data_IF_021527939258
#
_entry.id   IF_021527939258
#
_cell.length_a   1.000
_cell.length_b   1.000
_cell.length_c   1.000
_cell.angle_alpha   90.00
_cell.angle_beta   90.00
_cell.angle_gamma   90.00
#
_symmetry.space_group_name_H-M   'P 1'
#
loop_
_entity.id
_entity.type
_entity.pdbx_description
1 polymer ?
#
# COMPACT_ATOMS: atom_id res chain seq x y z
N UNK A 1 28.81 2.08 -53.76
CA UNK A 1 29.84 1.01 -54.11
C UNK A 1 30.26 -0.11 -52.78
N UNK A 2 29.88 -1.45 -53.03
CA UNK A 2 29.39 -2.27 -52.26
C UNK A 2 30.39 -3.15 -51.30
N UNK A 3 30.00 -3.59 -50.04
CA UNK A 3 30.92 -4.24 -48.99
C UNK A 3 30.29 -4.60 -47.65
N UNK A 4 29.45 -4.91 -47.33
CA UNK A 4 28.85 -5.36 -45.91
C UNK A 4 28.64 -7.01 -45.38
N UNK A 5 29.26 -7.94 -45.58
CA UNK A 5 29.47 -9.20 -45.33
C UNK A 5 28.64 -9.40 -44.15
N UNK A 6 27.61 -10.17 -44.37
CA UNK A 6 26.64 -10.74 -43.36
C UNK A 6 27.09 -12.14 -42.99
N UNK A 7 28.10 -12.52 -42.13
CA UNK A 7 28.51 -14.24 -41.48
C UNK A 7 26.90 -14.43 -41.10
N UNK A 8 25.91 -15.17 -41.84
CA UNK A 8 24.88 -15.92 -41.38
C UNK A 8 25.95 -17.47 -40.99
N UNK A 9 25.45 -17.61 -39.96
CA UNK A 9 25.67 -18.66 -39.00
C UNK A 9 24.53 -20.12 -39.78
N UNK A 10 25.17 -20.83 -41.03
CA UNK A 10 24.35 -21.93 -40.52
C UNK A 10 24.18 -23.00 -39.86
N UNK A 11 22.78 -22.76 -39.11
CA UNK A 11 22.49 -23.95 -38.16
C UNK A 11 22.36 -25.31 -39.08
N UNK A 12 22.97 -26.25 -38.44
CA UNK A 12 22.70 -27.45 -39.28
C UNK A 12 21.41 -28.57 -38.56
N UNK A 13 20.54 -28.32 -39.33
CA UNK A 13 19.60 -29.01 -39.17
C UNK A 13 19.88 -30.94 -38.65
N UNK A 14 19.58 -31.26 -37.91
CA UNK A 14 19.14 -32.12 -37.93
C UNK A 14 17.86 -32.51 -38.43
N UNK A 15 17.68 -33.12 -39.32
CA UNK A 15 16.70 -33.64 -40.10
C UNK A 15 16.22 -34.55 -39.51
N UNK A 16 15.14 -35.05 -38.45
CA UNK A 16 14.13 -35.87 -38.26
C UNK A 16 13.46 -36.40 -39.86
N UNK A 17 14.01 -37.15 -40.25
CA UNK A 17 12.84 -37.61 -41.56
C UNK A 17 12.48 -38.56 -40.62
N UNK A 18 11.36 -37.80 -40.38
CA UNK A 18 9.90 -38.94 -40.70
C UNK A 18 9.68 -39.21 -42.07
N UNK A 19 10.32 -40.31 -42.95
CA UNK A 19 9.55 -41.27 -44.33
C UNK A 19 7.98 -41.59 -43.53
N UNK A 20 7.08 -41.09 -43.67
CA UNK A 20 5.29 -42.00 -43.95
C UNK A 20 5.30 -40.89 -45.36
N UNK A 21 5.17 -41.96 -46.17
CA UNK A 21 4.21 -41.54 -47.32
C UNK A 21 2.74 -41.41 -47.23
N UNK A 22 2.14 -40.29 -47.71
CA UNK A 22 0.71 -39.95 -48.61
C UNK A 22 -0.45 -40.24 -47.19
N UNK A 23 -1.13 -39.53 -46.84
CA UNK A 23 -2.06 -38.85 -45.99
C UNK A 23 -3.06 -38.33 -46.64
N UNK A 24 -3.95 -38.07 -46.86
CA UNK A 24 -4.63 -36.95 -47.41
C UNK A 24 -5.35 -35.27 -46.72
N UNK A 25 -4.65 -35.64 -45.00
CA UNK A 25 -4.84 -34.76 -44.39
C UNK A 25 -4.17 -33.54 -43.54
N UNK A 26 -2.45 -33.83 -44.18
CA UNK A 26 -1.77 -33.23 -43.26
C UNK A 26 -1.62 -31.74 -43.51
N UNK A 27 -2.23 -30.78 -42.78
CA UNK A 27 -2.16 -29.01 -42.63
C UNK A 27 -0.58 -28.96 -42.60
N UNK A 28 -0.55 -28.47 -43.60
CA UNK A 28 1.26 -27.39 -43.55
C UNK A 28 0.87 -26.57 -42.24
N UNK A 29 2.07 -26.79 -41.60
CA UNK A 29 1.89 -26.57 -40.27
C UNK A 29 2.95 -24.86 -40.59
N UNK A 30 2.14 -24.03 -40.88
CA UNK A 30 2.84 -22.77 -40.99
C UNK A 30 3.21 -22.16 -39.31
N UNK A 31 4.46 -22.11 -39.76
CA UNK A 31 5.30 -21.63 -38.39
C UNK A 31 5.18 -20.03 -38.22
N UNK A 32 3.84 -19.46 -37.74
CA UNK A 32 3.78 -18.25 -37.27
C UNK A 32 5.19 -17.70 -36.36
N UNK A 33 5.84 -16.89 -36.54
CA UNK A 33 6.66 -16.11 -35.38
C UNK A 33 6.19 -15.22 -34.85
N UNK A 34 5.55 -15.60 -33.54
CA UNK A 34 4.64 -14.69 -32.55
C UNK A 34 6.09 -13.90 -31.65
N UNK A 35 5.63 -12.89 -31.95
CA UNK A 35 7.26 -11.42 -31.45
C UNK A 35 5.52 -11.49 -30.12
N UNK A 36 5.65 -12.43 -29.03
CA UNK A 36 5.76 -11.65 -27.56
C UNK A 36 6.53 -10.63 -27.03
N UNK A 37 5.90 -10.04 -26.24
CA UNK A 37 6.94 -8.94 -25.64
C UNK A 37 6.48 -9.39 -24.18
N UNK A 38 7.57 -10.58 -23.60
CA UNK A 38 6.77 -11.27 -22.62
C UNK A 38 7.19 -10.10 -21.42
N UNK A 39 8.30 -9.03 -21.39
CA UNK A 39 8.76 -8.62 -20.08
C UNK A 39 7.37 -7.25 -20.25
N UNK A 40 6.52 -7.38 -21.09
CA UNK A 40 5.71 -5.99 -20.86
C UNK A 40 4.46 -5.89 -20.07
N UNK A 41 4.41 -7.36 -19.50
CA UNK A 41 3.98 -7.66 -18.43
C UNK A 41 4.58 -7.77 -16.95
N UNK A 42 6.24 -8.46 -17.04
CA UNK A 42 6.81 -8.67 -16.23
C UNK A 42 6.71 -7.89 -14.40
N UNK A 43 6.74 -6.79 -14.83
CA UNK A 43 6.44 -5.68 -13.54
C UNK A 43 5.13 -5.79 -12.95
N UNK A 44 3.95 -6.17 -13.39
CA UNK A 44 2.74 -6.24 -12.59
C UNK A 44 2.69 -7.67 -12.15
N UNK A 45 3.24 -8.51 -12.29
CA UNK A 45 3.20 -9.69 -11.93
C UNK A 45 4.30 -9.85 -10.23
N UNK A 46 4.87 -8.41 -10.11
CA UNK A 46 5.81 -8.33 -8.99
C UNK A 46 4.89 -7.52 -7.80
N UNK A 47 4.47 -7.70 -6.68
CA UNK A 47 4.13 -6.96 -5.54
C UNK A 47 5.31 -6.10 -4.78
N UNK A 48 6.72 -7.07 -4.71
CA UNK A 48 7.59 -6.22 -3.79
C UNK A 48 8.68 -5.72 -4.93
N UNK A 49 9.28 -4.50 -4.42
CA UNK A 49 10.18 -4.24 -5.24
C UNK A 49 11.72 -5.09 -5.48
N UNK A 50 12.13 -5.53 -4.12
CA UNK A 50 13.66 -6.40 -4.00
C UNK A 50 13.30 -7.78 -4.89
N UNK A 51 11.68 -8.22 -4.55
CA UNK A 51 11.77 -9.27 -5.59
C UNK A 51 11.52 -9.40 -6.78
N UNK A 52 11.13 -8.20 -7.75
CA UNK A 52 11.32 -7.92 -8.52
C UNK A 52 12.73 -7.40 -9.10
N UNK A 53 13.62 -7.07 -8.22
CA UNK A 53 15.12 -6.78 -8.84
C UNK A 53 16.06 -8.24 -8.36
N UNK A 54 15.51 -9.05 -7.44
CA UNK A 54 16.10 -10.40 -7.70
C UNK A 54 15.29 -10.99 -8.81
N UNK A 55 14.55 -11.18 -9.16
CA UNK A 55 14.11 -11.95 -10.75
C UNK A 55 15.29 -11.32 -11.82
N UNK A 56 14.84 -10.36 -11.84
CA UNK A 56 15.57 -9.28 -12.69
C UNK A 56 17.06 -9.60 -12.66
N UNK A 57 17.81 -9.65 -11.72
CA UNK A 57 19.22 -9.94 -11.54
C UNK A 57 19.62 -11.66 -11.75
N UNK A 58 18.40 -12.34 -11.65
CA UNK A 58 18.53 -13.81 -11.94
C UNK A 58 18.35 -13.63 -13.71
N UNK A 59 17.77 -13.66 -14.09
CA UNK A 59 17.54 -13.31 -15.81
C UNK A 59 18.46 -12.46 -16.31
N UNK A 60 19.26 -11.56 -15.81
CA UNK A 60 20.66 -10.58 -15.98
C UNK A 60 21.55 -11.73 -15.48
N UNK A 61 22.00 -12.71 -14.99
CA UNK A 61 22.74 -13.43 -14.94
C UNK A 61 22.41 -14.60 -15.86
N UNK A 62 21.32 -15.57 -16.19
CA UNK A 62 21.32 -16.25 -17.03
C UNK A 62 21.55 -15.91 -18.69
N UNK A 63 20.89 -14.73 -19.00
CA UNK A 63 21.98 -14.04 -20.31
C UNK A 63 22.81 -14.19 -20.35
N UNK A 64 23.60 -13.53 -19.31
CA UNK A 64 25.23 -13.67 -19.64
C UNK A 64 25.59 -14.74 -19.67
N UNK A 65 25.26 -16.19 -18.74
CA UNK A 65 25.77 -17.74 -18.99
C UNK A 65 25.22 -17.72 -20.10
N UNK A 66 24.31 -17.54 -20.82
CA UNK A 66 24.32 -17.98 -22.86
C UNK A 66 24.63 -17.30 -23.51
N UNK A 67 25.38 -16.28 -23.20
CA UNK A 67 26.22 -15.20 -23.91
C UNK A 67 27.67 -15.63 -24.03
N UNK A 68 27.89 -16.00 -22.48
CA UNK A 68 29.86 -15.96 -22.25
C UNK A 68 30.35 -17.65 -23.02
N UNK A 69 28.97 -18.53 -23.32
CA UNK A 69 29.54 -19.88 -23.70
C UNK A 69 30.37 -20.73 -22.80
N UNK A 70 30.70 -20.18 -21.92
CA UNK A 70 31.60 -20.98 -20.28
C UNK A 70 31.14 -21.29 -19.25
N UNK A 71 31.28 -21.78 -18.94
CA UNK A 71 30.46 -21.78 -17.38
C UNK A 71 31.17 -20.78 -16.71
N UNK A 72 30.27 -19.60 -16.07
CA UNK A 72 30.80 -18.27 -15.52
C UNK A 72 31.54 -18.86 -13.95
N UNK A 73 31.91 -18.69 -13.39
CA UNK A 73 32.12 -18.99 -12.31
C UNK A 73 31.90 -17.70 -11.12
N UNK A 74 30.14 -17.64 -10.58
CA UNK A 74 29.60 -16.85 -10.21
C UNK A 74 29.09 -17.89 -9.12
N UNK A 75 29.14 -17.07 -7.08
CA UNK A 75 28.50 -17.55 -6.48
C UNK A 75 27.52 -17.86 -6.65
N UNK A 76 26.72 -19.01 -5.91
CA UNK A 76 25.39 -19.30 -5.83
C UNK A 76 23.98 -18.28 -5.63
N UNK A 77 24.35 -17.01 -4.92
CA UNK A 77 23.59 -16.39 -4.26
C UNK A 77 23.56 -15.21 -4.95
N UNK A 78 22.55 -14.29 -5.17
CA UNK A 78 22.70 -12.65 -5.67
C UNK A 78 23.92 -11.83 -5.25
N UNK A 79 24.99 -11.53 -5.93
CA UNK A 79 25.99 -10.13 -5.50
C UNK A 79 24.99 -8.91 -5.25
N UNK A 80 25.37 -7.84 -4.33
CA UNK A 80 24.47 -6.48 -4.37
C UNK A 80 24.77 -5.43 -5.92
N UNK A 81 26.21 -6.12 -6.20
CA UNK A 81 26.54 -5.23 -7.57
C UNK A 81 25.36 -5.95 -8.81
N UNK A 82 25.08 -7.19 -8.66
CA UNK A 82 23.66 -7.44 -9.53
C UNK A 82 22.79 -7.10 -9.43
N UNK A 83 21.79 -6.83 -8.09
CA UNK A 83 21.22 -6.23 -7.62
C UNK A 83 20.97 -4.70 -8.17
N UNK A 84 21.88 -3.64 -8.19
CA UNK A 84 22.19 -2.87 -8.56
C UNK A 84 22.09 -2.73 -9.73
N UNK A 85 22.68 -3.59 -10.52
CA UNK A 85 23.06 -3.30 -11.95
C UNK A 85 21.29 -4.03 -12.48
N UNK A 86 20.16 -4.85 -11.93
CA UNK A 86 19.28 -5.15 -12.01
C UNK A 86 18.41 -3.94 -11.93
N UNK A 87 18.66 -3.21 -10.87
CA UNK A 87 18.15 -1.64 -10.98
C UNK A 87 17.68 -0.91 -12.13
N UNK A 88 18.91 -0.57 -12.14
CA UNK A 88 19.56 0.11 -13.34
C UNK A 88 18.67 -0.29 -14.34
N UNK A 89 18.94 -2.18 -14.87
CA UNK A 89 18.09 -2.22 -15.80
C UNK A 89 16.95 -2.02 -16.11
N UNK A 90 16.13 -2.09 -14.49
CA UNK A 90 15.00 -1.83 -14.67
C UNK A 90 14.59 -0.47 -14.82
N UNK A 91 15.57 0.55 -14.35
CA UNK A 91 15.25 2.25 -15.01
C UNK A 91 14.87 2.19 -16.28
N UNK A 92 16.25 1.62 -16.78
CA UNK A 92 16.40 1.82 -18.17
C UNK A 92 15.02 1.51 -19.09
N UNK A 93 14.93 0.10 -18.77
CA UNK A 93 13.76 0.14 -19.44
C UNK A 93 12.55 0.65 -18.75
N UNK A 94 12.28 1.06 -18.16
CA UNK A 94 10.77 1.83 -17.29
C UNK A 94 10.91 3.32 -18.27
N UNK A 95 12.41 4.40 -18.49
CA UNK A 95 12.22 5.26 -18.98
C UNK A 95 12.20 4.70 -20.58
N UNK A 96 12.57 3.62 -21.26
CA UNK A 96 11.98 3.50 -22.47
C UNK A 96 10.98 3.73 -23.15
N UNK A 97 10.41 2.97 -22.21
CA UNK A 97 9.10 2.22 -22.56
C UNK A 97 8.12 3.69 -22.12
N UNK A 98 8.21 4.96 -21.49
CA UNK A 98 7.61 5.87 -21.24
C UNK A 98 7.85 7.68 -21.66
N UNK A 99 9.21 7.28 -21.82
CA UNK A 99 10.33 8.33 -22.22
C UNK A 99 10.98 8.19 -23.83
N UNK A 100 10.21 7.59 -24.35
CA UNK A 100 11.03 7.54 -25.76
C UNK A 100 11.07 8.21 -26.88
N UNK A 101 10.32 9.24 -26.50
CA UNK A 101 10.44 10.18 -27.64
C UNK A 101 11.81 11.17 -26.98
N UNK A 102 11.96 11.43 -25.26
CA UNK A 102 12.78 12.18 -25.06
C UNK A 102 13.93 11.82 -25.17
N UNK A 103 14.02 10.33 -24.69
CA UNK A 103 15.30 9.52 -25.07
C UNK A 103 15.84 9.60 -26.06
N UNK A 104 15.25 9.76 -27.34
CA UNK A 104 15.49 9.80 -28.45
C UNK A 104 16.53 11.16 -29.19
N UNK A 105 15.26 12.07 -28.70
CA UNK A 105 16.05 13.67 -28.52
C UNK A 105 17.13 13.75 -27.83
N UNK A 106 17.58 13.23 -26.48
CA UNK A 106 18.47 13.71 -25.85
C UNK A 106 19.77 12.80 -26.43
N UNK A 107 19.83 11.65 -26.87
CA UNK A 107 20.48 10.85 -27.41
C UNK A 107 21.46 11.65 -28.63
N UNK A 108 20.51 12.39 -29.93
CA UNK A 108 21.11 12.77 -31.01
C UNK A 108 21.74 14.33 -29.83
N UNK A 109 21.40 14.57 -28.51
CA UNK A 109 22.29 15.93 -28.05
C UNK A 109 20.88 17.24 -28.21
N UNK A 110 19.45 17.03 -28.49
CA UNK A 110 19.29 17.84 -28.38
C UNK A 110 18.24 18.12 -27.27
N UNK A 111 17.46 19.31 -27.03
CA UNK A 111 16.53 19.71 -25.92
C UNK A 111 15.46 18.85 -26.17
N UNK A 112 14.38 18.23 -24.71
CA UNK A 112 13.78 17.70 -25.08
C UNK A 112 12.85 18.62 -25.63
N UNK A 113 11.21 18.10 -26.24
CA UNK A 113 10.65 18.76 -27.04
C UNK A 113 9.73 19.62 -25.83
N UNK A 114 8.98 20.65 -26.23
CA UNK A 114 8.23 22.43 -25.77
C UNK A 114 6.81 21.45 -24.70
N UNK A 115 6.57 20.28 -25.17
CA UNK A 115 5.66 19.47 -25.04
C UNK A 115 5.35 18.32 -23.90
N UNK A 116 7.28 18.60 -23.53
CA UNK A 116 7.60 16.88 -22.78
C UNK A 116 7.52 17.82 -21.43
N UNK A 117 6.89 16.59 -20.72
CA UNK A 117 6.65 16.71 -19.01
C UNK A 117 7.85 16.92 -18.26
N UNK A 118 8.89 16.67 -19.07
CA UNK A 118 10.47 16.79 -18.41
C UNK A 118 11.39 17.57 -18.91
N UNK A 119 10.62 18.69 -19.67
CA UNK A 119 11.40 20.27 -20.36
C UNK A 119 11.74 21.15 -19.46
N UNK A 120 10.99 21.40 -18.05
CA UNK A 120 11.08 21.91 -17.15
C UNK A 120 12.12 21.26 -16.04
N UNK A 121 12.75 20.28 -16.21
CA UNK A 121 13.44 19.59 -15.56
C UNK A 121 15.11 19.65 -15.75
N UNK A 122 14.71 20.71 -17.01
CA UNK A 122 16.67 20.52 -17.69
C UNK A 122 17.40 18.94 -17.88
N UNK A 123 16.65 17.97 -18.20
CA UNK A 123 16.83 16.45 -18.38
C UNK A 123 17.87 16.62 -19.56
N UNK A 124 18.82 15.29 -19.06
CA UNK A 124 20.14 15.21 -19.57
C UNK A 124 20.36 13.28 -19.57
N UNK A 125 20.51 13.02 -20.03
CA UNK A 125 20.79 11.81 -20.67
C UNK A 125 22.65 11.34 -20.08
N UNK A 126 22.46 10.37 -18.95
CA UNK A 126 24.17 9.49 -18.49
C UNK A 126 23.41 8.38 -18.02
N UNK A 127 24.79 7.35 -18.53
CA UNK A 127 25.12 6.02 -18.68
C UNK A 127 23.52 5.10 -19.32
N UNK A 128 22.94 6.11 -20.37
CA UNK A 128 21.39 5.49 -20.71
C UNK A 128 20.04 6.17 -19.58
N UNK A 129 19.89 6.45 -18.76
CA UNK A 129 19.01 6.84 -17.97
C UNK A 129 18.59 8.63 -17.87
N UNK A 130 17.76 8.96 -18.24
CA UNK A 130 17.23 10.55 -17.87
C UNK A 130 17.63 10.68 -16.79
N UNK A 131 18.33 11.62 -16.14
CA UNK A 131 18.80 12.57 -15.16
C UNK A 131 18.20 13.88 -15.14
N UNK A 132 17.86 14.31 -13.84
CA UNK A 132 17.19 16.05 -13.79
C UNK A 132 18.63 16.65 -13.30
N UNK A 133 19.18 17.72 -14.02
CA UNK A 133 19.44 19.02 -14.21
C UNK A 133 19.36 19.72 -13.17
N UNK A 134 20.03 20.33 -12.69
CA UNK A 134 19.53 21.73 -11.45
C UNK A 134 21.18 22.72 -10.94
N UNK A 135 20.81 23.13 -9.99
CA UNK A 135 22.35 23.96 -9.46
C UNK A 135 22.93 23.65 -8.34
N UNK A 136 22.88 22.18 -8.16
CA UNK A 136 23.14 21.50 -7.17
C UNK A 136 24.50 21.07 -7.30
N UNK A 137 25.35 21.32 -8.82
CA UNK A 137 26.57 20.98 -9.19
C UNK A 137 27.87 20.49 -8.10
N UNK A 138 27.54 21.38 -7.41
CA UNK A 138 28.71 22.18 -6.22
C UNK A 138 28.36 21.32 -5.17
N UNK A 139 27.24 20.94 -4.45
CA UNK A 139 26.70 20.76 -3.66
C UNK A 139 27.79 19.51 -3.04
N UNK A 140 27.92 19.41 -1.58
CA UNK A 140 28.86 18.32 -1.10
C UNK A 140 27.68 17.34 -0.88
N UNK A 141 27.18 16.75 -1.63
CA UNK A 141 26.14 15.30 -1.52
C UNK A 141 26.07 14.35 -2.51
N UNK A 142 25.37 13.51 -2.32
CA UNK A 142 25.67 12.45 -3.43
C UNK A 142 25.45 12.71 -4.62
N UNK A 143 25.97 11.93 -5.74
CA UNK A 143 25.59 11.96 -6.93
C UNK A 143 24.18 11.89 -7.70
N UNK A 144 23.86 10.82 -6.83
CA UNK A 144 22.11 11.06 -7.36
C UNK A 144 21.32 11.52 -6.62
N UNK A 145 21.43 12.18 -5.64
CA UNK A 145 21.21 13.54 -4.88
C UNK A 145 21.37 15.03 -5.50
N UNK A 146 22.20 15.36 -6.14
CA UNK A 146 22.55 15.99 -7.40
C UNK A 146 21.51 15.66 -8.60
N UNK A 147 22.04 15.31 -9.25
CA UNK A 147 20.95 14.67 -10.35
C UNK A 147 19.94 13.45 -10.03
N UNK A 148 18.82 13.62 -9.80
CA UNK A 148 17.97 12.65 -9.27
C UNK A 148 17.22 11.47 -10.85
N UNK A 149 17.03 10.83 -10.54
CA UNK A 149 17.01 9.48 -11.71
C UNK A 149 15.69 10.04 -12.55
N UNK A 150 14.63 10.43 -13.57
CA UNK A 150 13.69 10.40 -13.28
C UNK A 150 12.75 9.14 -13.42
N UNK A 151 11.66 9.23 -12.47
CA UNK A 151 10.64 8.29 -12.52
C UNK A 151 9.12 8.55 -12.70
N UNK A 152 8.46 7.87 -14.17
CA UNK A 152 7.79 7.89 -14.85
C UNK A 152 6.09 8.13 -13.28
N UNK A 153 5.28 8.77 -13.48
CA UNK A 153 3.98 9.06 -12.68
C UNK A 153 3.26 7.65 -13.28
N UNK A 154 2.58 7.04 -12.54
CA UNK A 154 1.24 6.35 -13.08
C UNK A 154 2.03 4.63 -13.26
N UNK A 155 3.32 4.21 -13.21
CA UNK A 155 3.85 3.25 -13.69
C UNK A 155 3.69 2.20 -12.39
N UNK A 156 4.15 0.73 -12.43
CA UNK A 156 4.20 0.19 -11.61
C UNK A 156 5.22 0.11 -11.05
N UNK A 157 6.47 0.40 -11.52
CA UNK A 157 7.54 0.20 -10.75
C UNK A 157 8.14 1.25 -9.83
N UNK A 158 7.19 2.73 -10.07
CA UNK A 158 7.72 3.86 -9.44
C UNK A 158 6.45 3.28 -8.10
N UNK A 159 5.18 2.47 -8.42
CA UNK A 159 4.65 2.49 -7.42
C UNK A 159 5.40 1.35 -6.43
N UNK A 160 5.92 0.25 -6.90
CA UNK A 160 6.80 -0.44 -6.02
C UNK A 160 7.48 0.20 -5.34
N UNK A 161 8.99 1.08 -5.87
CA UNK A 161 9.48 2.08 -5.20
C UNK A 161 9.25 2.75 -4.20
N UNK A 162 8.22 3.10 -4.04
CA UNK A 162 7.50 4.09 -3.19
C UNK A 162 6.89 3.28 -1.98
N UNK A 163 5.92 2.14 -2.34
CA UNK A 163 5.42 1.19 -1.69
C UNK A 163 6.88 0.56 -0.67
N UNK A 164 7.70 0.23 -1.25
CA UNK A 164 9.23 -0.38 -0.28
C UNK A 164 9.83 0.38 0.45
N UNK A 165 10.15 1.34 0.03
CA UNK A 165 10.33 2.97 0.55
C UNK A 165 9.74 3.43 1.77
N UNK A 166 8.27 2.79 1.63
CA UNK A 166 7.64 3.51 3.05
C UNK A 166 7.23 2.05 4.04
N UNK A 167 7.72 1.08 3.62
CA UNK A 167 7.70 0.01 4.37
C UNK A 167 9.16 0.18 5.34
N UNK A 168 10.04 0.38 4.71
CA UNK A 168 11.45 0.52 5.00
C UNK A 168 11.59 2.07 5.94
N UNK A 169 11.04 2.84 5.76
CA UNK A 169 10.41 3.94 6.78
C UNK A 169 10.15 3.92 7.57
N UNK A 170 9.33 2.64 7.95
CA UNK A 170 8.56 2.33 9.11
C UNK A 170 7.22 3.31 8.83
N UNK A 171 6.19 3.05 8.22
CA UNK A 171 5.19 3.69 7.67
C UNK A 171 5.18 5.32 7.59
N UNK A 172 6.27 6.00 7.31
CA UNK A 172 6.71 7.41 7.44
C UNK A 172 5.39 7.85 6.37
N UNK A 173 4.70 9.35 6.74
CA UNK A 173 4.10 9.99 6.25
C UNK A 173 4.45 10.49 4.68
N UNK A 174 3.41 11.39 4.41
CA UNK A 174 4.07 11.49 2.36
C UNK A 174 4.60 12.28 2.20
N UNK A 175 5.55 13.43 3.31
CA UNK A 175 6.10 14.55 2.81
C UNK A 175 7.98 13.86 3.28
N UNK A 176 7.82 13.11 4.32
CA UNK A 176 9.18 12.38 4.53
C UNK A 176 9.41 11.35 3.51
N UNK A 177 8.20 10.31 2.59
CA UNK A 177 8.23 9.40 1.75
C UNK A 177 9.39 10.16 0.54
N UNK A 178 8.26 11.74 0.73
CA UNK A 178 8.81 11.91 -0.76
C UNK A 178 10.41 12.21 -0.83
N UNK A 179 10.54 13.27 0.56
CA UNK A 179 11.91 13.81 0.66
C UNK A 179 13.13 12.72 0.50
N UNK A 180 12.67 11.49 1.38
CA UNK A 180 13.83 10.15 0.60
C UNK A 180 13.62 9.69 -0.49
N UNK A 181 12.68 9.68 -1.14
CA UNK A 181 12.69 8.81 -2.85
C UNK A 181 13.75 10.56 -3.37
N UNK A 182 13.67 11.86 -3.48
CA UNK A 182 13.81 12.36 -4.01
C UNK A 182 15.74 12.39 -3.79
N UNK A 183 16.35 11.81 -2.80
CA UNK A 183 17.72 11.90 -2.88
C UNK A 183 18.10 10.63 -3.60
N UNK A 184 17.50 9.88 -4.24
CA UNK A 184 17.74 8.88 -5.31
C UNK A 184 17.38 9.27 -7.44
N UNK A 185 15.77 10.01 -6.92
CA UNK A 185 14.69 10.02 -7.72
C UNK A 185 14.12 11.04 -8.03
N UNK A 186 13.95 11.82 -8.89
CA UNK A 186 13.06 12.30 -9.71
C UNK A 186 11.22 12.01 -9.99
N UNK A 187 10.55 11.75 -9.23
CA UNK A 187 9.01 11.18 -9.60
C UNK A 187 8.74 12.58 -9.73
N UNK A 188 8.04 12.20 -11.31
CA UNK A 188 6.74 12.84 -11.83
C UNK A 188 5.56 13.16 -10.86
N UNK A 189 5.09 14.18 -10.30
CA UNK A 189 3.96 14.34 -9.86
C UNK A 189 3.77 13.26 -8.38
N UNK A 190 5.25 12.99 -7.62
CA UNK A 190 5.49 12.00 -6.77
C UNK A 190 4.71 12.40 -5.51
N UNK A 191 4.18 13.69 -5.32
CA UNK A 191 3.39 14.17 -4.43
C UNK A 191 2.47 13.10 -4.31
N UNK A 192 1.44 13.04 -5.16
CA UNK A 192 -0.07 12.73 -5.37
C UNK A 192 0.67 11.03 -5.15
N UNK A 193 1.14 10.32 -5.60
CA UNK A 193 1.94 8.98 -5.75
C UNK A 193 2.63 8.93 -4.06
N UNK A 194 3.02 9.54 -3.44
CA UNK A 194 3.24 9.59 -1.71
C UNK A 194 1.64 9.18 -1.19
N UNK A 195 0.70 10.17 -1.48
CA UNK A 195 -0.39 10.01 -0.69
C UNK A 195 -0.90 8.90 -0.71
N UNK A 196 -1.32 8.47 -2.24
CA UNK A 196 -1.65 7.45 -3.04
C UNK A 196 -1.22 5.92 -2.11
N UNK A 197 -0.18 5.78 -1.71
CA UNK A 197 0.58 5.23 -1.52
C UNK A 197 0.51 4.77 0.08
N UNK A 198 0.50 5.66 0.68
CA UNK A 198 0.26 5.78 2.39
C UNK A 198 -1.25 5.18 2.46
N UNK A 199 -2.54 6.18 2.13
CA UNK A 199 -3.68 6.44 1.67
C UNK A 199 -4.27 4.51 1.61
N UNK A 200 -4.05 4.05 0.79
CA UNK A 200 -4.13 2.61 0.31
C UNK A 200 -3.14 1.40 1.50
N UNK A 201 -2.32 1.77 1.96
CA UNK A 201 -1.56 1.24 3.22
C UNK A 201 -2.30 0.59 4.32
N UNK A 202 -2.77 -0.63 4.45
CA UNK A 202 -3.35 -1.45 5.80
C UNK A 202 -3.29 -0.86 6.71
N UNK A 203 -1.76 -1.05 6.96
CA UNK A 203 -1.44 -0.44 8.52
C UNK A 203 -2.02 1.04 8.79
N UNK A 204 -1.41 1.82 7.92
CA UNK A 204 -1.77 3.13 8.20
C UNK A 204 -3.20 3.61 8.49
N UNK A 205 -3.70 2.61 7.55
CA UNK A 205 -5.13 2.98 7.63
C UNK A 205 -6.11 3.15 9.39
N UNK A 206 -5.52 1.82 9.20
CA UNK A 206 -5.61 0.82 10.72
C UNK A 206 -5.62 2.03 11.78
N UNK A 207 -4.04 2.61 11.55
CA UNK A 207 -3.40 3.03 12.48
C UNK A 207 -3.80 5.06 12.58
N UNK A 208 -5.12 5.18 11.80
CA UNK A 208 -5.16 5.98 11.99
C UNK A 208 -6.92 5.88 11.47
N UNK A 209 -8.00 5.79 12.36
CA UNK A 209 -9.56 5.83 12.45
C UNK A 209 -10.22 7.49 12.08
N UNK A 210 -10.94 7.10 11.18
CA UNK A 210 -11.44 8.74 10.75
C UNK A 210 -12.92 7.89 11.43
N UNK A 211 -13.22 8.85 12.51
CA UNK A 211 -14.45 8.16 12.56
C UNK A 211 -15.55 9.75 12.03
N UNK A 212 -16.21 9.25 11.27
CA UNK A 212 -17.74 10.12 11.10
C UNK A 212 -18.42 10.24 12.51
N UNK A 213 -18.43 10.98 12.93
CA UNK A 213 -19.64 11.61 13.84
C UNK A 213 -20.85 10.92 13.50
N UNK A 214 -21.55 10.09 13.61
CA UNK A 214 -23.29 10.08 12.61
C UNK A 214 -24.02 11.10 13.62
N UNK A 215 -24.73 11.23 12.33
CA UNK A 215 -25.88 12.46 13.21
C UNK A 215 -26.61 11.89 13.91
N UNK A 216 -26.72 12.16 15.11
CA UNK A 216 -27.56 11.76 16.39
C UNK A 216 -29.06 11.26 16.33
N UNK A 217 -29.39 10.64 16.37
CA UNK A 217 -31.10 10.25 16.55
C UNK A 217 -31.81 11.00 16.87
N UNK A 218 -33.15 11.24 16.62
CA UNK A 218 -34.08 12.01 17.41
C UNK A 218 -34.26 11.42 19.15
N UNK A 219 -34.38 12.47 19.86
CA UNK A 219 -34.59 12.27 21.29
C UNK A 219 -35.70 11.58 21.35
N UNK A 220 -36.18 10.37 22.26
CA UNK A 220 -37.94 10.16 22.41
C UNK A 220 -38.66 11.22 22.51
N UNK A 221 -39.73 10.91 22.24
CA UNK A 221 -40.83 12.23 23.25
C UNK A 221 -40.85 12.17 24.44
N UNK A 222 -40.46 10.91 25.11
CA UNK A 222 -40.29 10.93 26.69
C UNK A 222 -39.66 11.73 27.37
N UNK A 223 -38.39 12.03 26.64
CA UNK A 223 -37.35 12.88 26.99
C UNK A 223 -37.63 14.79 26.80
N UNK A 224 -38.27 14.64 26.04
CA UNK A 224 -38.86 16.50 25.12
C UNK A 224 -39.98 16.67 25.55
N UNK A 225 -40.60 16.10 25.39
CA UNK A 225 -42.22 16.24 26.10
C UNK A 225 -42.57 16.24 27.81
N UNK A 226 -42.66 17.46 28.22
CA UNK A 226 -43.22 17.46 29.87
C UNK A 226 -43.94 16.42 30.18
N UNK A 227 -44.05 15.99 31.31
CA UNK A 227 -44.75 14.92 31.86
C UNK A 227 -44.69 15.16 33.50
N UNK A 228 -45.93 14.33 34.27
CA UNK A 228 -46.05 14.23 35.41
C UNK A 228 -44.82 13.93 36.19
N UNK A 229 -43.98 14.24 37.06
CA UNK A 229 -42.87 13.67 38.16
C UNK A 229 -42.78 11.85 38.00
N UNK A 230 -41.68 11.34 37.67
CA UNK A 230 -41.94 9.67 37.51
C UNK A 230 -42.71 9.43 36.33
N UNK A 231 -43.56 9.97 35.80
CA UNK A 231 -44.56 9.54 34.72
C UNK A 231 -43.87 8.59 34.04
N UNK A 232 -42.57 9.08 33.38
CA UNK A 232 -41.44 8.14 32.80
C UNK A 232 -40.47 8.23 33.41
N UNK A 233 -39.82 7.17 33.62
CA UNK A 233 -38.68 6.82 34.48
C UNK A 233 -37.64 5.95 33.81
N UNK A 234 -36.64 5.96 33.24
CA UNK A 234 -35.42 5.72 33.12
C UNK A 234 -34.89 4.62 34.21
N UNK A 235 -34.80 3.17 34.14
CA UNK A 235 -33.84 2.43 35.14
C UNK A 235 -32.72 1.58 35.02
N UNK A 236 -31.75 2.38 35.89
CA UNK A 236 -30.20 1.72 35.59
C UNK A 236 -29.59 1.30 37.23
N UNK A 237 -28.76 0.94 36.83
CA UNK A 237 -27.85 -0.53 38.07
C UNK A 237 -26.64 0.31 38.27
N UNK A 238 -26.36 0.30 39.68
CA UNK A 238 -25.22 1.01 40.02
C UNK A 238 -24.72 -0.17 40.69
N UNK A 239 -23.09 -0.27 41.17
CA UNK A 239 -22.91 -1.70 41.94
C UNK A 239 -21.46 -2.07 41.21
N UNK A 240 -20.84 -3.09 42.03
CA UNK A 240 -21.46 -3.29 43.45
C UNK A 240 -20.86 -3.12 44.13
N UNK A 241 -21.81 -2.65 45.20
CA UNK A 241 -21.09 -1.59 46.64
C UNK A 241 -21.11 -2.53 47.71
N UNK A 242 -19.75 -2.77 48.76
CA UNK A 242 -19.93 -3.81 49.47
C UNK A 242 -20.47 -3.51 50.73
N UNK A 243 -21.71 -3.07 51.55
CA UNK A 243 -22.22 -3.52 52.37
C UNK A 243 -21.70 -3.92 53.80
N UNK A 244 -21.40 -3.84 54.92
CA UNK A 244 -20.61 -4.25 55.91
C UNK A 244 -21.66 -4.11 56.81
N UNK A 245 -22.22 -5.22 57.71
CA UNK A 245 -23.30 -4.94 58.63
C UNK A 245 -22.21 -4.19 60.15
N UNK A 246 -21.15 -3.64 59.98
CA UNK A 246 -20.47 -3.12 61.46
C UNK A 246 -19.69 -4.07 62.55
N UNK A 247 -20.17 -5.13 62.30
CA UNK A 247 -20.18 -6.01 63.27
C UNK A 247 -18.31 -6.99 62.75
N UNK A 248 -17.67 -7.24 64.22
CA UNK A 248 -16.42 -7.84 63.82
C UNK A 248 -16.77 -9.15 63.28
N UNK A 249 -15.37 -9.38 62.21
CA UNK A 249 -15.56 -10.44 61.41
C UNK A 249 -16.75 -11.08 60.72
N UNK A 250 -17.87 -10.25 60.24
CA UNK A 250 -18.74 -10.80 59.15
C UNK A 250 -18.03 -9.96 58.01
N UNK A 251 -17.94 -10.83 57.00
CA UNK A 251 -17.66 -10.44 55.23
C UNK A 251 -18.71 -9.79 54.88
N UNK A 252 -18.80 -8.25 54.17
CA UNK A 252 -19.46 -7.84 53.53
C UNK A 252 -20.07 -8.10 52.36
N UNK A 253 -21.84 -8.02 52.33
CA UNK A 253 -22.20 -8.29 50.70
C UNK A 253 -22.36 -7.19 50.10
N UNK A 254 -22.38 -8.37 48.93
CA UNK A 254 -22.09 -6.97 47.59
C UNK A 254 -23.94 -6.40 47.49
N UNK A 255 -24.24 -5.18 47.59
CA UNK A 255 -25.20 -4.66 47.18
C UNK A 255 -25.12 -3.96 45.91
N UNK A 256 -26.27 -3.72 45.46
CA UNK A 256 -26.17 -2.94 43.86
C UNK A 256 -27.42 -2.01 44.45
N UNK A 257 -27.32 -0.80 43.75
CA UNK A 257 -28.64 0.52 43.68
C UNK A 257 -28.79 0.03 42.43
N UNK A 258 -30.38 0.37 42.62
CA UNK A 258 -31.55 0.71 41.51
C UNK A 258 -31.60 2.25 41.29
N UNK A 259 -31.28 2.64 40.21
CA UNK A 259 -31.31 3.76 39.71
C UNK A 259 -32.48 4.27 39.29
N UNK A 260 -33.54 4.95 39.75
CA UNK A 260 -34.90 5.43 38.80
C UNK A 260 -34.90 7.09 38.93
N UNK A 261 -34.75 7.20 37.48
CA UNK A 261 -34.54 8.25 36.72
C UNK A 261 -35.31 9.56 36.45
N UNK A 262 -36.28 9.92 36.68
CA UNK A 262 -37.32 10.94 36.10
C UNK A 262 -36.68 11.53 34.69
N UNK A 263 -37.60 11.27 33.67
CA UNK A 263 -37.45 12.02 32.41
C UNK A 263 -37.53 13.65 32.19
N UNK A 264 -38.92 13.56 33.20
CA UNK A 264 -39.28 14.96 33.39
C UNK A 264 -38.31 15.98 33.87
N UNK A 265 -38.22 15.69 35.11
CA UNK A 265 -37.28 16.15 36.53
C UNK A 265 -35.70 16.00 36.43
N UNK A 266 -35.38 14.53 35.81
CA UNK A 266 -34.37 14.27 36.26
C UNK A 266 -33.42 14.01 37.70
N UNK A 267 -35.45 13.76 38.34
CA UNK A 267 -35.02 13.33 40.03
C UNK A 267 -34.86 12.21 40.19
N UNK A 268 -33.66 11.55 41.14
CA UNK A 268 -33.14 10.20 40.77
C UNK A 268 -33.93 9.48 42.51
N UNK A 269 -34.49 8.37 42.22
CA UNK A 269 -34.76 7.62 43.32
C UNK A 269 -34.18 6.33 43.50
N UNK A 270 -33.39 6.09 44.36
CA UNK A 270 -32.42 4.87 44.84
C UNK A 270 -33.44 3.93 45.87
N UNK A 271 -32.83 2.41 45.21
CA UNK A 271 -33.29 1.62 45.70
C UNK A 271 -32.22 0.65 46.12
N UNK A 272 -31.83 -0.05 47.38
CA UNK A 272 -30.89 -0.79 47.33
C UNK A 272 -31.36 -2.24 46.61
N UNK A 273 -30.52 -2.87 46.04
CA UNK A 273 -30.59 -4.45 45.78
C UNK A 273 -29.83 -5.54 46.71
N UNK A 274 -30.16 -7.09 46.54
CA UNK A 274 -29.32 -7.65 46.67
C UNK A 274 -28.54 -8.41 45.77
N UNK A 275 -28.66 -8.23 44.85
CA UNK A 275 -28.45 -8.83 43.28
C UNK A 275 -28.92 -8.97 42.07
N UNK A 276 -28.45 -8.79 40.63
CA UNK A 276 -28.72 -8.14 39.72
C UNK A 276 -29.81 -9.19 38.85
N UNK A 277 -30.88 -10.24 40.65
CA UNK A 277 -31.80 -11.32 39.27
C UNK A 277 -33.13 -10.10 39.52
N UNK A 278 -33.86 -10.64 38.25
CA UNK A 278 -35.04 -10.12 38.19
C UNK A 278 -36.13 -10.18 39.29
N UNK A 279 -36.17 -10.87 40.39
CA UNK A 279 -36.70 -11.10 41.43
C UNK A 279 -36.25 -10.19 42.68
N UNK A 280 -35.44 -9.54 42.51
CA UNK A 280 -34.71 -8.48 43.27
C UNK A 280 -35.27 -7.18 42.45
N UNK A 281 -34.92 -6.96 41.17
CA UNK A 281 -35.35 -5.68 40.75
C UNK A 281 -36.83 -5.60 40.77
N UNK A 282 -37.88 -6.33 40.58
CA UNK A 282 -39.39 -6.72 41.06
C UNK A 282 -39.57 -6.05 42.64
N UNK A 283 -38.75 -6.63 43.39
CA UNK A 283 -38.96 -6.51 44.34
C UNK A 283 -38.78 -4.73 44.70
N UNK A 284 -37.47 -4.41 44.01
CA UNK A 284 -36.99 -2.54 43.88
C UNK A 284 -38.46 -1.62 43.06
N UNK A 285 -38.81 -2.42 42.03
CA UNK A 285 -39.67 -1.77 41.09
C UNK A 285 -40.97 -1.18 41.98
N UNK A 286 -41.68 -2.43 42.88
CA UNK A 286 -43.14 -2.44 43.47
C UNK A 286 -42.66 -1.52 45.04
N UNK A 287 -41.51 -1.24 45.17
CA UNK A 287 -41.41 0.04 46.28
C UNK A 287 -40.90 1.19 45.66
N UNK A 288 -40.42 1.54 44.45
CA UNK A 288 -40.40 2.91 43.87
C UNK A 288 -41.56 2.95 43.49
N UNK A 289 -42.56 2.27 42.75
CA UNK A 289 -44.45 2.21 42.65
C UNK A 289 -44.98 2.81 43.49
N UNK A 290 -44.73 2.19 45.37
CA UNK A 290 -45.69 2.03 46.24
C UNK A 290 -44.91 4.16 46.63
N UNK A 291 -44.22 4.40 46.78
CA UNK A 291 -43.53 5.54 46.92
C UNK A 291 -43.83 6.99 45.91
N UNK A 292 -43.76 6.22 44.39
CA UNK A 292 -43.82 7.22 43.50
C UNK A 292 -44.74 7.26 42.32
N UNK A 293 -45.88 6.54 42.87
CA UNK A 293 -46.72 6.00 41.62
C UNK A 293 -46.96 5.28 40.60
N UNK A 294 -47.16 4.65 39.98
CA UNK A 294 -47.55 4.32 39.01
C UNK A 294 -46.79 4.31 37.85
N UNK A 295 -46.21 4.22 37.39
CA UNK A 295 -45.43 4.88 35.80
C UNK A 295 -45.86 4.27 34.47
#
# INVERSE_FOLDING_TARGET
MVAGTTLVRKFRKSIITNQNQDLPEQRKIKLALLAVNPLGNLFQHYSNWRNLLCAVAWISRFLRYLKAKKNLDVPKYLTVSELKSAEITVLKHVQKEVFAREMLELKKGNDVGRKSKLKGLSPYLEDGLILVGGRLGYAQIPERQKHPIVLPNGHRVSKLIFESKHRELLHCGPQSLLADIRRVYWPIKGRITARSVISKCVRCARAKPQFVQPLMGQLPRQRVNVSPPFAVTGVDFAGPLIVRSGVRRIVGTKAWISLFVCFSTRAIHLEVVENLSSGAFVAALRRFMARRGRC
#
